data_IF_391942239509
#
_entry.id   IF_391942239509
#
_cell.length_a   1.000
_cell.length_b   1.000
_cell.length_c   1.000
_cell.angle_alpha   90.00
_cell.angle_beta   90.00
_cell.angle_gamma   90.00
#
_symmetry.space_group_name_H-M   'P 1'
#
loop_
_entity.id
_entity.type
_entity.pdbx_description
1 polymer ?
#
# COMPACT_ATOMS: atom_id res chain seq x y z
N UNK A 1 14.41 -14.81 -17.68
CA UNK A 1 14.14 -15.14 -16.62
C UNK A 1 13.07 -15.35 -16.27
N UNK A 2 12.86 -16.21 -15.55
CA UNK A 2 11.26 -16.94 -14.80
C UNK A 2 11.15 -15.35 -13.82
N UNK A 3 9.48 -15.11 -13.31
CA UNK A 3 9.43 -14.00 -12.75
C UNK A 3 8.91 -14.94 -11.46
N UNK A 4 9.47 -13.92 -10.67
CA UNK A 4 8.82 -14.74 -8.54
C UNK A 4 8.44 -13.18 -8.63
N UNK A 5 7.71 -13.65 -7.36
CA UNK A 5 7.05 -13.28 -6.06
C UNK A 5 8.04 -13.39 -4.49
N UNK A 6 8.66 -12.73 -4.27
CA UNK A 6 9.74 -13.27 -3.10
C UNK A 6 8.94 -12.58 -1.56
N UNK A 7 8.89 -13.00 -0.65
CA UNK A 7 8.44 -12.67 0.64
C UNK A 7 9.57 -12.25 1.82
N UNK A 8 9.49 -11.15 2.42
CA UNK A 8 10.09 -10.40 3.40
C UNK A 8 9.62 -10.98 4.52
N UNK A 9 10.47 -11.23 5.69
CA UNK A 9 9.88 -11.17 7.18
C UNK A 9 9.61 -9.85 7.99
N UNK A 10 8.51 -9.81 8.32
CA UNK A 10 8.23 -8.82 9.39
C UNK A 10 9.33 -8.10 10.19
N UNK A 11 10.99 -8.73 10.50
CA UNK A 11 11.76 -8.33 10.95
C UNK A 11 12.60 -7.23 10.39
N UNK A 12 12.44 -6.89 8.80
CA UNK A 12 13.20 -6.52 7.99
C UNK A 12 12.24 -5.13 7.59
N UNK A 13 10.95 -5.16 7.71
CA UNK A 13 9.99 -4.23 7.78
C UNK A 13 9.92 -2.89 8.99
N UNK A 14 9.06 -1.81 8.61
CA UNK A 14 8.60 -0.86 9.58
C UNK A 14 7.33 -0.41 8.93
N UNK A 15 6.40 0.15 9.94
CA UNK A 15 5.15 0.52 9.58
C UNK A 15 4.98 1.88 9.67
N UNK A 16 4.07 2.42 9.05
CA UNK A 16 3.89 4.21 9.35
C UNK A 16 2.23 4.09 8.25
N UNK A 17 1.57 4.79 9.70
CA UNK A 17 0.03 4.88 9.22
C UNK A 17 0.16 6.62 8.52
N UNK A 18 -0.67 6.56 7.31
CA UNK A 18 -0.66 7.84 6.66
C UNK A 18 -1.91 7.64 5.78
N UNK A 19 -2.56 9.16 6.04
CA UNK A 19 -3.90 9.37 5.79
C UNK A 19 -4.50 10.01 4.34
N UNK A 20 -5.07 9.94 3.53
CA UNK A 20 -5.09 10.27 2.25
C UNK A 20 -5.81 11.03 1.86
N UNK A 21 -6.68 12.67 0.80
CA UNK A 21 -7.95 12.76 1.09
C UNK A 21 -7.49 13.66 -0.42
N UNK A 22 -9.04 13.30 -1.31
CA UNK A 22 -9.99 13.76 -2.16
C UNK A 22 -11.33 13.95 -2.58
N UNK A 23 -10.96 15.17 -3.16
CA UNK A 23 -12.40 15.71 -3.59
C UNK A 23 -12.95 14.83 -4.49
N UNK A 24 -14.42 14.61 -4.46
CA UNK A 24 -15.07 13.86 -5.37
C UNK A 24 -16.57 14.77 -6.24
N UNK A 25 -15.50 15.24 -7.36
CA UNK A 25 -16.22 16.02 -8.01
C UNK A 25 -18.02 15.44 -8.56
N UNK A 26 -18.33 14.46 -9.07
CA UNK A 26 -19.44 13.57 -9.87
C UNK A 26 -19.99 13.22 -8.58
N UNK A 27 -19.75 13.61 -6.87
CA UNK A 27 -20.73 13.24 -5.88
C UNK A 27 -20.67 11.83 -6.25
N UNK A 28 -20.00 10.47 -6.83
CA UNK A 28 -19.73 9.21 -6.66
C UNK A 28 -18.78 8.96 -6.39
N UNK A 29 -18.28 7.83 -5.79
CA UNK A 29 -17.00 7.33 -5.67
C UNK A 29 -16.97 6.11 -6.44
N UNK A 30 -15.82 6.25 -7.36
CA UNK A 30 -15.63 4.99 -8.16
C UNK A 30 -14.12 4.51 -7.49
N UNK A 31 -13.65 3.70 -8.57
CA UNK A 31 -12.35 2.91 -8.08
C UNK A 31 -11.38 4.13 -8.30
N UNK A 32 -11.53 4.75 -9.69
CA UNK A 32 -10.85 5.68 -9.64
C UNK A 32 -10.77 6.99 -8.52
N UNK A 33 -11.34 7.15 -7.70
CA UNK A 33 -11.14 7.39 -6.99
C UNK A 33 -11.07 7.72 -5.14
N UNK A 34 -10.93 5.71 -5.03
CA UNK A 34 -10.62 5.49 -3.86
C UNK A 34 -9.17 4.95 -4.37
N UNK A 35 -8.18 5.04 -5.82
CA UNK A 35 -7.00 4.88 -6.07
C UNK A 35 -6.59 6.26 -6.04
N UNK A 36 -7.46 7.27 -5.91
CA UNK A 36 -6.33 8.35 -5.73
C UNK A 36 -6.26 8.76 -4.40
N UNK A 37 -7.10 8.73 -3.52
CA UNK A 37 -7.08 8.48 -2.07
C UNK A 37 -5.45 8.06 -1.79
N UNK A 38 -5.84 6.67 -1.99
CA UNK A 38 -4.65 5.74 -1.54
C UNK A 38 -3.58 6.39 -1.76
N UNK A 39 -3.29 6.85 -3.64
CA UNK A 39 -2.14 7.32 -3.60
C UNK A 39 -1.87 8.85 -3.19
N UNK A 40 -2.49 9.99 -2.75
CA UNK A 40 -2.36 10.45 -1.57
C UNK A 40 -1.52 10.20 -0.41
N UNK A 41 -2.45 9.18 0.14
CA UNK A 41 -2.03 8.67 1.32
C UNK A 41 -0.42 7.99 1.08
N UNK A 42 -0.05 7.44 0.38
CA UNK A 42 1.04 6.74 0.07
C UNK A 42 1.92 8.32 -0.58
N UNK A 43 1.54 9.20 -0.62
CA UNK A 43 2.22 10.49 -0.69
C UNK A 43 3.15 11.53 0.19
N UNK A 44 2.03 11.26 1.43
CA UNK A 44 1.66 12.24 2.44
C UNK A 44 2.52 11.30 3.29
N UNK A 45 2.89 10.11 2.89
CA UNK A 45 3.20 9.42 4.47
C UNK A 45 4.64 9.74 4.18
N UNK A 46 5.33 10.13 5.96
CA UNK A 46 6.37 11.01 6.39
C UNK A 46 7.52 9.01 6.36
N UNK A 47 8.33 9.01 4.89
CA UNK A 47 8.70 7.98 4.87
C UNK A 47 9.95 8.53 5.34
N UNK A 48 10.91 7.86 6.18
CA UNK A 48 12.54 7.88 6.71
C UNK A 48 13.57 7.83 5.00
N UNK A 49 14.54 9.12 5.17
CA UNK A 49 15.48 8.49 3.95
C UNK A 49 15.88 7.00 4.22
N UNK A 50 16.47 6.57 2.63
CA UNK A 50 16.74 4.89 2.38
C UNK A 50 15.67 4.07 2.47
N UNK A 51 14.26 4.05 2.79
CA UNK A 51 13.51 3.30 2.76
C UNK A 51 12.37 3.43 1.67
N UNK A 52 11.69 2.33 1.15
CA UNK A 52 11.02 2.08 0.28
C UNK A 52 9.92 1.21 0.71
N UNK A 53 8.22 2.04 0.27
CA UNK A 53 7.14 0.97 0.09
C UNK A 53 7.28 -0.12 -0.54
N UNK A 54 7.21 -0.88 0.75
CA UNK A 54 6.39 -2.35 -0.08
C UNK A 54 5.02 -2.87 0.06
N UNK A 55 4.30 -2.69 1.00
CA UNK A 55 2.67 -2.27 0.88
C UNK A 55 2.03 -0.85 1.72
N UNK A 56 0.44 -0.85 0.59
CA UNK A 56 -0.14 0.02 0.99
C UNK A 56 -1.50 -0.40 1.45
N UNK A 57 -1.90 -0.44 2.81
CA UNK A 57 -3.14 -1.01 3.02
C UNK A 57 -3.88 -0.05 3.40
N UNK A 58 -5.22 0.49 3.04
CA UNK A 58 -6.38 0.93 3.34
C UNK A 58 -7.00 0.19 4.62
N UNK A 59 -7.06 1.00 5.89
CA UNK A 59 -8.35 -0.12 6.67
C UNK A 59 -9.58 0.71 7.23
N UNK A 60 -9.36 2.10 6.43
CA UNK A 60 -10.74 2.79 6.99
C UNK A 60 -10.91 3.74 5.77
N UNK A 61 -12.11 3.89 5.98
CA UNK A 61 -12.69 5.35 4.66
C UNK A 61 -13.96 5.98 5.46
N UNK A 62 -13.71 7.08 5.40
CA UNK A 62 -14.61 8.19 5.81
C UNK A 62 -15.20 9.31 4.56
N UNK A 63 -16.75 8.85 4.59
CA UNK A 63 -16.96 9.80 3.51
C UNK A 63 -17.81 10.90 3.84
N UNK A 64 -17.74 12.09 3.77
CA UNK A 64 -18.17 13.23 4.05
C UNK A 64 -17.86 13.22 5.87
N UNK A 65 -18.82 13.10 6.35
CA UNK A 65 -18.66 13.32 7.91
C UNK A 65 -19.04 11.68 8.40
N UNK A 66 -19.28 10.60 7.59
CA UNK A 66 -19.55 8.88 8.11
C UNK A 66 -18.05 8.45 8.26
N UNK A 67 -17.98 8.33 9.61
CA UNK A 67 -16.72 7.47 9.57
C UNK A 67 -16.93 6.02 9.71
N UNK A 68 -15.92 5.22 9.59
CA UNK A 68 -15.75 3.42 9.60
C UNK A 68 -17.05 2.96 8.15
N UNK A 69 -16.15 3.84 6.92
CA UNK A 69 -17.19 3.06 6.12
C UNK A 69 -16.31 1.89 5.80
N UNK A 70 -16.35 0.69 5.75
CA UNK A 70 -15.94 -0.32 4.79
C UNK A 70 -15.21 -0.17 3.40
N UNK A 71 -16.31 -0.46 2.76
CA UNK A 71 -16.49 -0.13 1.08
C UNK A 71 -17.26 0.99 0.96
N UNK A 72 -16.43 2.43 0.09
CA UNK A 72 -16.82 3.26 -0.14
C UNK A 72 -17.43 3.03 -1.56
N UNK A 73 -17.15 2.11 -2.21
CA UNK A 73 -17.71 1.89 -3.83
C UNK A 73 -19.22 2.67 -3.93
N UNK A 74 -19.27 3.00 -5.24
CA UNK A 74 -20.72 3.48 -5.47
C UNK A 74 -21.76 4.33 -4.34
N UNK A 75 -20.88 5.06 -3.33
CA UNK A 75 -21.11 5.85 -2.25
C UNK A 75 -21.33 6.76 -2.86
N UNK A 76 -22.45 8.10 -2.28
CA UNK A 76 -22.12 9.18 -2.70
C UNK A 76 -21.66 10.58 -1.78
N UNK A 77 -20.24 11.18 -1.92
CA UNK A 77 -19.77 12.05 -1.35
C UNK A 77 -19.29 12.87 -2.33
N UNK A 78 -19.18 13.99 -1.56
CA UNK A 78 -18.10 15.45 -1.63
C UNK A 78 -16.47 15.03 -1.42
N UNK A 79 -16.15 14.14 -0.43
CA UNK A 79 -15.24 14.25 0.28
C UNK A 79 -14.61 12.64 0.76
N UNK A 80 -13.80 12.11 0.02
CA UNK A 80 -13.16 10.70 0.38
C UNK A 80 -11.79 10.89 1.26
N UNK A 81 -11.85 10.39 2.34
CA UNK A 81 -10.45 10.36 3.24
C UNK A 81 -10.19 8.70 3.45
N UNK A 82 -9.14 8.16 3.35
CA UNK A 82 -8.86 6.97 3.58
C UNK A 82 -7.41 7.13 4.28
N UNK A 83 -7.82 5.99 5.36
CA UNK A 83 -6.36 5.95 6.30
C UNK A 83 -6.03 4.20 6.08
N UNK A 84 -4.61 4.78 5.69
CA UNK A 84 -3.53 3.78 5.16
C UNK A 84 -2.86 3.33 6.19
N UNK A 85 -2.50 1.78 6.23
CA UNK A 85 -1.32 1.37 7.13
C UNK A 85 -0.16 0.98 5.95
N UNK A 86 1.49 1.89 6.01
CA UNK A 86 2.11 1.62 4.84
C UNK A 86 3.33 0.39 5.92
N UNK A 87 3.74 -0.25 4.51
CA UNK A 87 4.86 -1.15 5.29
C UNK A 87 6.16 -0.79 4.50
N UNK A 88 7.04 -0.47 4.94
CA UNK A 88 8.51 0.27 4.57
C UNK A 88 9.25 -0.54 4.82
N UNK A 89 10.57 -0.67 3.77
CA UNK A 89 11.62 -1.64 4.21
C UNK A 89 12.81 -0.83 3.78
N UNK A 90 14.09 -0.99 4.55
CA UNK A 90 15.30 0.00 3.90
C UNK A 90 15.34 -0.37 2.39
N UNK A 91 15.80 0.73 1.76
CA UNK A 91 16.32 -0.01 0.09
C UNK A 91 17.36 -0.75 -0.17
N UNK A 92 18.52 -1.06 1.14
CA UNK A 92 20.07 -2.10 1.13
C UNK A 92 19.23 -3.43 1.32
N UNK A 93 18.28 -3.43 2.50
CA UNK A 93 17.43 -4.66 1.86
C UNK A 93 16.87 -5.36 0.80
N UNK A 94 16.14 -4.40 0.38
CA UNK A 94 15.60 -4.46 -1.69
C UNK A 94 16.44 -5.04 -2.28
N UNK A 95 17.50 -4.42 -2.19
CA UNK A 95 18.53 -4.00 -3.29
C UNK A 95 19.33 -5.80 -2.88
N UNK A 96 19.70 -6.01 -1.57
CA UNK A 96 20.22 -7.16 -1.98
C UNK A 96 19.34 -8.41 -2.10
N UNK A 97 17.78 -8.59 -1.91
CA UNK A 97 17.32 -9.28 -2.26
C UNK A 97 16.93 -9.36 -3.12
N UNK A 98 16.99 -8.21 -4.18
CA UNK A 98 16.63 -8.58 -6.30
C UNK A 98 18.24 -9.17 -6.25
N UNK A 99 19.03 -8.45 -5.90
CA UNK A 99 20.63 -9.09 -6.12
C UNK A 99 20.59 -10.67 -6.28
N UNK A 100 20.64 -10.87 -5.28
CA UNK A 100 20.22 -12.54 -4.01
C UNK A 100 19.49 -13.28 -5.59
N UNK A 101 18.05 -13.22 -5.59
CA UNK A 101 17.05 -13.50 -6.87
C UNK A 101 18.11 -13.32 -8.47
N UNK A 102 18.36 -12.17 -8.32
CA UNK A 102 19.11 -12.61 -10.27
C UNK A 102 19.92 -13.09 -10.43
N UNK A 103 21.01 -13.40 -9.07
CA UNK A 103 21.99 -14.08 -9.69
C UNK A 103 21.76 -15.68 -9.57
N UNK A 104 20.85 -16.08 -9.53
CA UNK A 104 20.06 -17.23 -9.46
C UNK A 104 19.27 -16.89 -10.90
N UNK A 105 19.24 -16.69 -11.83
CA UNK A 105 18.82 -16.19 -12.98
C UNK A 105 17.16 -16.13 -13.13
N UNK A 106 16.56 -15.39 -11.96
CA UNK A 106 15.53 -15.42 -11.72
C UNK A 106 15.13 -13.57 -11.84
N UNK A 107 13.85 -13.27 -12.30
CA UNK A 107 13.71 -11.98 -11.84
C UNK A 107 12.28 -11.52 -10.77
N UNK A 108 12.68 -10.12 -9.82
CA UNK A 108 11.49 -10.69 -8.68
C UNK A 108 10.42 -9.40 -9.60
N UNK A 109 9.18 -10.15 -9.95
CA UNK A 109 8.31 -9.87 -10.50
C UNK A 109 7.38 -8.65 -9.07
N UNK A 110 7.82 -8.75 -7.68
CA UNK A 110 6.41 -8.38 -6.98
C UNK A 110 7.50 -8.96 -5.45
N UNK A 111 7.33 -7.92 -4.37
CA UNK A 111 7.91 -7.95 -3.35
C UNK A 111 7.09 -8.53 -1.99
N UNK A 112 6.57 -9.03 -1.56
CA UNK A 112 5.07 -9.36 -0.38
C UNK A 112 6.24 -9.07 1.31
N UNK A 113 4.79 -8.96 2.22
CA UNK A 113 5.15 -9.13 3.51
C UNK A 113 4.63 -10.78 3.81
N UNK A 114 5.44 -11.17 4.52
CA UNK A 114 5.28 -12.90 4.47
C UNK A 114 4.03 -12.75 5.41
N UNK A 115 3.89 -12.00 6.28
CA UNK A 115 2.39 -11.96 7.01
C UNK A 115 1.15 -11.47 6.48
N UNK A 116 1.30 -11.16 5.68
CA UNK A 116 0.15 -10.13 4.87
C UNK A 116 0.16 -11.44 3.21
N UNK A 117 1.05 -12.07 3.11
CA UNK A 117 1.00 -13.29 1.91
C UNK A 117 0.20 -14.63 2.51
N UNK A 118 0.60 -14.94 3.79
CA UNK A 118 -0.08 -15.95 4.59
C UNK A 118 -1.43 -15.21 5.14
N UNK A 119 -1.92 -14.04 5.42
CA UNK A 119 -2.97 -14.05 5.51
C UNK A 119 -4.44 -14.18 4.43
N UNK A 120 -3.59 -14.11 2.75
CA UNK A 120 -4.79 -13.68 2.08
C UNK A 120 -4.77 -15.42 1.20
N UNK A 121 -3.56 -15.84 1.88
CA UNK A 121 -3.31 -17.38 1.31
C UNK A 121 -4.77 -18.47 2.08
N UNK A 122 -4.72 -17.80 3.29
CA UNK A 122 -5.87 -19.26 3.88
C UNK A 122 -7.39 -18.83 3.58
#
# INVERSE_FOLDING_TARGET
>A
YDKVVVSISGAYTKSVDSIGVVNIPNHEIGIKEIHRAVSTAKHTANLPSGYEIIHVLPYNFKVNDLEHVDDPLGMSGNRLEVSTHIVISQESHIKNLKKAVELADLRVDNIVLSGYASAIAC
#
